data_IF_756941608410
#
_entry.id   IF_756941608410
#
_cell.length_a   1.000
_cell.length_b   1.000
_cell.length_c   1.000
_cell.angle_alpha   90.00
_cell.angle_beta   90.00
_cell.angle_gamma   90.00
#
_symmetry.space_group_name_H-M   'P 1'
#
loop_
_entity.id
_entity.type
_entity.pdbx_description
1 polymer ?
#
# COMPACT_ATOMS: atom_id res chain seq x y z
N UNK A 1 3.07 -16.62 2.32
CA UNK A 1 2.23 -17.07 0.76
C UNK A 1 2.10 -15.69 0.04
N UNK A 2 0.98 -15.48 -0.90
CA UNK A 2 0.21 -14.45 -1.36
C UNK A 2 -0.99 -14.81 -1.92
N UNK A 3 -1.74 -13.95 -1.93
CA UNK A 3 -3.25 -14.82 -2.73
C UNK A 3 -2.93 -14.90 -4.28
N UNK A 4 -3.61 -15.53 -5.19
CA UNK A 4 -3.05 -16.16 -6.56
C UNK A 4 -3.00 -14.89 -7.56
N UNK A 5 -4.07 -14.44 -7.04
CA UNK A 5 -4.47 -12.65 -7.82
C UNK A 5 -3.40 -11.99 -7.82
N UNK A 6 -2.73 -11.31 -6.77
CA UNK A 6 -1.85 -10.59 -6.28
C UNK A 6 -0.68 -11.38 -6.60
N UNK A 7 0.14 -12.67 -6.29
CA UNK A 7 1.13 -13.15 -7.24
C UNK A 7 1.07 -13.04 -8.61
N UNK A 8 0.13 -13.08 -9.24
CA UNK A 8 -0.12 -13.08 -10.76
C UNK A 8 0.53 -11.63 -11.21
N UNK A 9 -0.18 -10.56 -10.36
CA UNK A 9 -0.22 -9.22 -10.84
C UNK A 9 1.08 -8.87 -10.76
N UNK A 10 2.32 -9.64 -9.48
CA UNK A 10 3.64 -9.10 -9.19
C UNK A 10 4.45 -9.78 -10.51
N UNK A 11 3.92 -11.15 -10.10
CA UNK A 11 4.96 -11.96 -11.62
C UNK A 11 4.54 -11.55 -12.99
N UNK A 12 3.42 -11.86 -13.22
CA UNK A 12 3.19 -11.39 -14.78
C UNK A 12 2.52 -9.78 -15.41
N UNK A 13 2.16 -8.83 -14.53
CA UNK A 13 1.77 -7.94 -15.04
C UNK A 13 2.49 -6.93 -14.96
N UNK A 14 2.95 -6.56 -13.43
CA UNK A 14 3.92 -5.75 -13.32
C UNK A 14 5.62 -5.31 -14.35
N UNK A 15 5.74 -6.37 -14.33
CA UNK A 15 7.13 -6.73 -15.21
C UNK A 15 6.73 -6.16 -16.67
N UNK A 16 5.77 -5.49 -17.45
CA UNK A 16 5.48 -5.09 -18.28
C UNK A 16 4.74 -3.66 -18.47
N UNK A 17 5.12 -2.99 -17.07
CA UNK A 17 5.06 -1.64 -16.99
C UNK A 17 6.38 -1.39 -16.46
N UNK A 18 7.73 -2.44 -16.30
CA UNK A 18 8.82 -2.19 -15.73
C UNK A 18 9.20 -2.18 -14.16
N UNK A 19 7.91 -2.64 -13.72
CA UNK A 19 8.46 -2.49 -12.62
C UNK A 19 8.67 -4.09 -11.81
N UNK A 20 9.64 -4.30 -11.44
CA UNK A 20 10.27 -5.50 -10.76
C UNK A 20 9.91 -6.16 -9.25
N UNK A 21 9.91 -7.26 -9.05
CA UNK A 21 9.27 -7.78 -7.97
C UNK A 21 10.26 -9.13 -7.62
N UNK A 22 10.88 -8.75 -6.27
CA UNK A 22 11.64 -9.96 -5.49
C UNK A 22 10.54 -10.70 -4.44
N UNK A 23 10.81 -12.41 -4.73
CA UNK A 23 10.04 -12.46 -3.70
C UNK A 23 10.70 -13.22 -2.43
N UNK A 24 10.46 -12.57 -1.53
CA UNK A 24 10.94 -13.25 -0.37
C UNK A 24 10.97 -14.94 -0.08
N UNK A 25 11.57 -15.78 -0.14
CA UNK A 25 12.25 -16.75 0.44
C UNK A 25 10.79 -17.48 1.47
N UNK A 26 10.91 -16.75 2.85
CA UNK A 26 10.83 -17.24 3.65
C UNK A 26 9.91 -15.29 4.32
N UNK A 27 9.16 -15.74 4.80
CA UNK A 27 8.01 -14.19 4.86
C UNK A 27 8.62 -14.19 6.70
N UNK A 28 8.65 -15.71 7.32
CA UNK A 28 8.75 -14.94 8.52
C UNK A 28 10.24 -14.80 9.38
N UNK A 29 11.12 -15.27 8.27
CA UNK A 29 12.71 -14.99 8.56
C UNK A 29 12.91 -13.34 8.31
N UNK A 30 13.27 -12.43 9.11
CA UNK A 30 13.53 -10.77 8.39
C UNK A 30 14.61 -10.91 7.61
N UNK A 31 15.52 -11.99 8.17
CA UNK A 31 17.20 -12.00 7.67
C UNK A 31 16.81 -11.85 5.56
N UNK A 32 15.62 -12.90 5.32
CA UNK A 32 15.42 -13.11 4.21
C UNK A 32 14.68 -11.91 3.65
N UNK A 33 14.13 -10.80 3.81
CA UNK A 33 13.74 -9.94 3.91
C UNK A 33 14.93 -8.88 3.58
N UNK A 34 15.43 -8.66 4.50
CA UNK A 34 16.87 -7.76 4.49
C UNK A 34 17.91 -8.19 2.75
N UNK A 35 18.04 -9.33 2.70
CA UNK A 35 18.08 -10.10 1.60
C UNK A 35 18.02 -9.96 -0.07
N UNK A 36 16.84 -9.80 0.06
CA UNK A 36 15.51 -9.03 -0.96
C UNK A 36 16.22 -7.72 -1.25
N UNK A 37 16.55 -6.97 -0.23
CA UNK A 37 16.88 -5.40 -0.55
C UNK A 37 17.84 -5.31 -1.70
N UNK A 38 16.94 -4.18 -2.51
CA UNK A 38 18.48 -3.77 -4.04
C UNK A 38 17.67 -2.37 -3.73
N UNK A 39 19.19 -1.93 -4.54
CA UNK A 39 19.13 0.20 -4.57
C UNK A 39 17.95 0.42 -5.09
N UNK A 40 17.53 0.19 -6.10
CA UNK A 40 16.18 0.00 -6.72
C UNK A 40 14.55 -0.08 -5.63
N UNK A 41 14.85 -0.85 -4.88
CA UNK A 41 14.03 -1.07 -4.18
C UNK A 41 12.77 -0.34 -3.83
N UNK A 42 11.79 -0.35 -3.76
CA UNK A 42 10.75 0.95 -3.49
C UNK A 42 9.59 0.67 -2.66
N UNK A 43 9.36 -0.64 -2.08
CA UNK A 43 8.27 -1.03 -1.42
C UNK A 43 8.26 -2.39 -0.72
N UNK A 44 8.16 -2.71 0.38
CA UNK A 44 7.53 -3.76 0.82
C UNK A 44 6.35 -4.34 1.04
N UNK A 45 6.01 -5.61 0.29
CA UNK A 45 4.17 -6.02 0.09
C UNK A 45 4.33 -7.34 1.22
N UNK A 46 3.44 -7.41 2.20
CA UNK A 46 2.95 -8.74 2.45
C UNK A 46 1.23 -8.57 2.88
N UNK A 47 1.05 -10.03 3.18
CA UNK A 47 -0.44 -10.02 3.25
C UNK A 47 -0.44 -10.37 5.21
N UNK A 48 -0.96 -9.78 5.67
CA UNK A 48 -1.43 -9.60 7.58
C UNK A 48 -1.84 -11.35 7.70
N UNK A 49 -2.44 -11.74 6.76
CA UNK A 49 -2.51 -12.63 7.10
C UNK A 49 -2.83 -13.52 5.68
N UNK A 50 -1.97 -14.71 5.27
CA UNK A 50 -1.46 -15.03 3.84
C UNK A 50 -2.83 -15.72 3.29
N UNK A 51 -3.09 -15.74 2.36
CA UNK A 51 -4.24 -16.61 1.32
C UNK A 51 -3.34 -17.61 0.33
N UNK A 52 -3.08 -18.78 0.50
CA UNK A 52 -4.17 -19.64 1.11
C UNK A 52 -3.57 -20.17 2.26
N UNK A 53 -2.20 -19.81 2.80
CA UNK A 53 -1.81 -20.95 3.93
C UNK A 53 -2.08 -20.08 5.38
N UNK A 54 -2.52 -19.37 5.75
CA UNK A 54 -3.56 -18.50 6.29
C UNK A 54 -1.74 -18.05 7.96
N UNK A 55 -0.55 -18.35 7.21
CA UNK A 55 0.39 -17.32 7.99
C UNK A 55 0.31 -16.23 8.03
N UNK A 56 0.61 -15.57 9.67
CA UNK A 56 0.40 -14.79 9.95
C UNK A 56 2.06 -13.79 9.76
N UNK A 57 1.86 -12.81 9.50
CA UNK A 57 2.72 -11.72 8.89
C UNK A 57 3.40 -11.25 10.53
N UNK A 58 4.40 -11.08 10.90
CA UNK A 58 5.37 -10.48 11.19
C UNK A 58 5.26 -8.85 10.90
N UNK A 59 4.56 -7.92 11.02
CA UNK A 59 4.02 -6.47 10.58
C UNK A 59 5.45 -5.70 11.30
N UNK A 60 5.23 -5.81 12.60
CA UNK A 60 6.56 -4.56 12.98
C UNK A 60 7.90 -4.97 12.82
N UNK A 61 8.43 -6.79 12.94
CA UNK A 61 9.92 -7.12 12.23
C UNK A 61 9.87 -6.57 10.84
N UNK A 62 9.01 -7.06 10.23
CA UNK A 62 9.29 -6.41 8.63
C UNK A 62 8.76 -4.79 8.50
N UNK A 63 7.97 -3.89 9.20
CA UNK A 63 7.96 -2.89 9.07
C UNK A 63 9.57 -2.06 9.66
N UNK A 64 10.15 -2.62 10.72
CA UNK A 64 11.62 -2.28 11.33
C UNK A 64 12.57 -2.57 9.84
N UNK A 65 12.76 -3.81 9.11
CA UNK A 65 13.59 -3.73 8.24
C UNK A 65 13.27 -3.12 6.90
N UNK A 66 11.96 -2.43 6.55
CA UNK A 66 11.63 -2.10 5.77
C UNK A 66 12.04 -0.25 5.65
N UNK A 67 12.26 0.22 6.92
CA UNK A 67 12.02 1.78 7.66
C UNK A 67 13.98 1.68 7.63
N UNK A 68 14.46 0.87 7.96
CA UNK A 68 16.08 0.30 7.89
C UNK A 68 16.54 0.58 5.87
N UNK A 69 15.76 0.12 4.92
CA UNK A 69 15.86 -0.10 4.02
C UNK A 69 15.52 1.56 3.45
N UNK A 70 15.02 2.05 4.16
CA UNK A 70 14.41 3.79 3.72
C UNK A 70 13.03 3.24 2.78
N UNK A 71 12.63 2.33 3.04
CA UNK A 71 11.18 1.75 2.06
C UNK A 71 9.85 1.61 2.90
N UNK A 72 8.62 2.06 2.18
CA UNK A 72 7.57 1.84 3.17
C UNK A 72 7.07 0.33 2.58
N UNK A 73 6.46 -0.11 4.21
CA UNK A 73 5.87 -1.47 4.03
C UNK A 73 4.34 -1.05 3.67
N UNK A 74 3.89 -1.92 2.87
CA UNK A 74 2.25 -1.99 2.55
C UNK A 74 1.63 -3.08 2.77
N UNK A 75 0.76 -3.37 3.51
CA UNK A 75 0.10 -4.97 4.08
C UNK A 75 -1.22 -4.38 3.45
N UNK A 76 -1.26 -6.30 2.83
CA UNK A 76 -2.86 -5.99 2.44
C UNK A 76 -3.49 -6.99 3.73
N UNK A 77 -4.49 -6.32 4.06
CA UNK A 77 -5.42 -6.32 5.74
C UNK A 77 -6.78 -7.10 5.06
N UNK A 78 -7.00 -7.65 3.77
CA UNK A 78 -8.10 -8.05 3.28
C UNK A 78 -9.07 -9.25 4.32
N UNK A 79 -7.97 -10.00 4.80
CA UNK A 79 -8.76 -11.34 5.26
C UNK A 79 -8.85 -10.59 6.67
N UNK A 80 -7.95 -10.28 7.40
CA UNK A 80 -8.24 -9.75 8.77
C UNK A 80 -8.88 -8.74 9.27
N UNK A 81 -9.17 -7.67 7.91
CA UNK A 81 -9.82 -6.19 8.36
C UNK A 81 -9.63 -5.66 9.27
N UNK A 82 -9.80 -4.42 9.20
CA UNK A 82 -9.46 -3.46 10.52
C UNK A 82 -10.37 -3.79 11.80
N UNK A 83 -10.85 -4.73 11.90
CA UNK A 83 -11.44 -5.43 13.32
C UNK A 83 -10.43 -6.34 14.03
N UNK A 84 -10.03 -7.45 13.36
CA UNK A 84 -8.94 -8.69 13.60
C UNK A 84 -7.68 -7.49 14.16
N UNK A 85 -7.44 -6.85 12.98
CA UNK A 85 -5.75 -6.29 13.52
C UNK A 85 -6.03 -4.64 12.40
N UNK A 86 -5.32 -3.92 12.94
CA UNK A 86 -5.03 -2.48 12.22
C UNK A 86 -3.42 -2.07 12.54
N UNK A 87 -2.65 -2.90 11.17
CA UNK A 87 -1.43 -2.84 10.64
C UNK A 87 -0.65 -1.14 10.35
N UNK A 88 -1.50 0.03 10.51
CA UNK A 88 -0.61 1.06 10.83
C UNK A 88 -0.31 1.00 12.00
N UNK A 89 -1.17 0.56 12.66
CA UNK A 89 -0.77 0.27 14.77
C UNK A 89 0.90 -0.45 15.18
N UNK A 90 1.41 -1.17 14.12
CA UNK A 90 2.04 -1.91 13.94
C UNK A 90 3.22 -1.74 13.21
N UNK A 91 3.07 -0.70 12.21
CA UNK A 91 4.44 0.16 11.81
C UNK A 91 3.87 -0.13 10.25
N UNK A 92 3.22 -0.58 9.60
CA UNK A 92 2.84 -0.50 8.30
C UNK A 92 2.83 0.75 7.87
N UNK A 93 2.83 1.02 6.89
CA UNK A 93 2.97 3.12 6.22
C UNK A 93 1.39 3.17 5.50
N UNK A 94 0.93 2.11 4.28
CA UNK A 94 0.07 1.87 3.69
C UNK A 94 -0.66 0.78 4.08
N UNK A 95 -2.08 0.61 3.99
CA UNK A 95 -2.97 -0.45 4.44
C UNK A 95 -3.82 -0.88 2.91
N UNK A 96 -3.49 -1.77 2.36
CA UNK A 96 -4.69 -1.93 1.39
C UNK A 96 -5.99 -3.17 1.62
N UNK A 97 -7.00 -3.15 1.56
CA UNK A 97 -8.03 -4.16 1.34
C UNK A 97 -8.73 -4.00 -0.01
N UNK A 98 -9.13 -5.68 -0.68
CA UNK A 98 -10.19 -6.01 -1.26
C UNK A 98 -11.31 -6.04 -0.26
N UNK A 99 -12.05 -4.55 -0.34
CA UNK A 99 -13.49 -4.41 0.40
C UNK A 99 -14.47 -5.36 -0.27
N UNK A 100 -14.22 -6.09 -1.30
CA UNK A 100 -15.55 -7.09 -1.92
C UNK A 100 -15.46 -8.08 -1.04
N UNK A 101 -14.28 -8.61 -0.18
CA UNK A 101 -13.76 -9.73 0.61
C UNK A 101 -15.46 -9.08 2.35
N UNK A 102 -14.39 -9.55 3.54
CA UNK A 102 -14.59 -9.42 4.67
C UNK A 102 -15.15 -8.02 5.31
N UNK A 103 -15.02 -7.12 4.16
CA UNK A 103 -15.61 -5.58 4.54
C UNK A 103 -16.90 -5.49 4.10
N UNK A 104 -16.80 -5.84 3.23
CA UNK A 104 -18.62 -5.82 2.39
C UNK A 104 -19.47 -7.02 2.93
N UNK A 105 -18.72 -8.35 3.19
CA UNK A 105 -19.37 -9.21 3.69
C UNK A 105 -20.30 -10.40 3.11
N UNK A 106 -20.51 -9.45 2.24
CA UNK A 106 -22.11 -10.06 1.31
C UNK A 106 -21.83 -10.74 -0.18
N UNK A 107 -20.66 -10.55 -1.04
CA UNK A 107 -20.48 -10.92 -2.09
C UNK A 107 -21.17 -10.53 -2.97
N UNK A 108 -22.24 -9.07 -2.82
CA UNK A 108 -22.52 -8.01 -3.47
C UNK A 108 -22.26 -7.37 -4.50
N UNK A 109 -21.10 -6.84 -4.13
CA UNK A 109 -19.87 -5.83 -4.65
C UNK A 109 -18.72 -5.84 -5.01
N UNK A 110 -17.86 -5.10 -5.78
CA UNK A 110 -16.42 -5.13 -5.80
C UNK A 110 -16.27 -4.24 -5.63
N UNK A 111 -15.54 -3.75 -4.87
CA UNK A 111 -14.38 -2.45 -4.05
C UNK A 111 -12.92 -2.85 -3.68
N UNK A 112 -12.17 -1.76 -3.94
CA UNK A 112 -10.88 -1.79 -2.43
C UNK A 112 -10.81 -0.22 -1.96
N UNK A 113 -9.92 -0.95 -0.98
CA UNK A 113 -9.62 0.67 -0.56
C UNK A 113 -8.40 0.74 -0.02
N UNK A 114 -7.69 1.60 0.29
CA UNK A 114 -6.11 2.10 0.43
C UNK A 114 -5.84 3.29 1.62
N UNK A 115 -5.37 2.98 2.85
CA UNK A 115 -5.41 3.82 3.57
C UNK A 115 -4.01 3.72 4.10
N UNK A 116 -3.67 5.55 3.99
CA UNK A 116 -2.42 5.91 4.05
C UNK A 116 -2.13 6.29 5.62
N UNK A 117 -0.98 5.82 6.24
CA UNK A 117 -0.96 6.48 7.57
C UNK A 117 0.08 7.61 7.63
N UNK A 118 0.67 8.13 6.70
CA UNK A 118 1.47 9.40 6.82
C UNK A 118 2.41 9.28 7.51
N UNK A 119 2.80 7.86 7.80
CA UNK A 119 4.26 7.50 8.42
C UNK A 119 5.53 7.94 7.77
N UNK A 120 5.21 7.49 6.06
CA UNK A 120 6.39 7.61 5.09
C UNK A 120 6.50 8.58 4.82
N UNK A 121 8.20 9.57 5.01
CA UNK A 121 8.17 10.43 4.37
C UNK A 121 9.00 10.33 2.86
N UNK A 122 8.36 10.59 1.64
CA UNK A 122 9.23 10.45 0.68
C UNK A 122 10.05 11.58 0.28
N UNK A 123 9.71 12.78 0.76
CA UNK A 123 10.93 13.50 0.83
C UNK A 123 12.40 13.14 0.68
N UNK A 124 12.37 12.36 1.92
CA UNK A 124 13.97 12.21 2.39
C UNK A 124 14.87 11.49 1.24
N UNK A 125 14.02 10.75 -0.04
CA UNK A 125 15.08 10.22 -0.81
C UNK A 125 14.52 10.66 -2.51
N UNK A 126 14.55 12.17 -2.65
CA UNK A 126 14.41 12.18 -4.50
C UNK A 126 14.81 11.21 -5.26
N UNK A 127 16.32 10.47 -4.92
CA UNK A 127 16.51 10.24 -5.89
C UNK A 127 15.63 8.42 -6.12
N UNK A 128 15.16 8.15 -5.10
CA UNK A 128 14.48 7.03 -5.24
C UNK A 128 12.75 7.21 -5.54
N UNK A 129 12.71 8.23 -5.10
CA UNK A 129 11.41 9.27 -5.28
C UNK A 129 10.84 9.37 -6.01
N UNK A 130 11.73 10.21 -7.41
CA UNK A 130 11.15 11.42 -8.30
C UNK A 130 10.15 11.37 -7.85
N UNK A 131 9.18 10.88 -8.28
CA UNK A 131 7.69 10.79 -8.56
C UNK A 131 6.67 11.85 -7.52
N UNK A 132 7.61 11.87 -6.64
CA UNK A 132 7.45 12.61 -4.88
C UNK A 132 7.46 14.29 -5.43
N UNK A 133 9.18 14.07 -5.60
CA UNK A 133 9.75 15.03 -5.15
C UNK A 133 10.34 16.31 -6.80
N UNK A 134 9.29 15.77 -7.52
CA UNK A 134 9.40 16.60 -9.03
C UNK A 134 8.50 17.60 -8.99
N UNK A 135 8.39 18.58 -10.01
CA UNK A 135 7.13 19.21 -9.91
C UNK A 135 6.29 18.62 -11.14
N UNK A 136 4.65 18.51 -10.51
CA UNK A 136 4.12 18.76 -11.36
C UNK A 136 3.34 19.40 -11.94
N UNK A 137 3.63 19.35 -13.38
CA UNK A 137 2.76 20.35 -14.24
C UNK A 137 1.33 20.17 -14.35
N UNK A 138 0.82 19.14 -14.18
CA UNK A 138 -0.83 19.18 -14.38
C UNK A 138 -1.31 19.46 -12.85
N UNK A 139 -0.65 20.08 -12.08
CA UNK A 139 -0.91 20.81 -10.87
C UNK A 139 -0.09 21.76 -9.96
N UNK A 140 0.03 22.85 -11.19
CA UNK A 140 0.99 24.17 -11.27
C UNK A 140 2.31 24.01 -10.75
N UNK A 141 3.13 22.93 -10.43
CA UNK A 141 4.27 22.73 -9.80
C UNK A 141 4.14 22.00 -8.44
N UNK A 142 3.02 21.83 -8.44
CA UNK A 142 2.94 20.99 -6.96
C UNK A 142 4.33 19.68 -6.68
N UNK A 143 5.07 19.95 -5.74
CA UNK A 143 5.85 18.97 -5.20
C UNK A 143 5.46 17.95 -4.25
N UNK A 144 4.83 16.99 -4.56
CA UNK A 144 4.14 15.89 -3.23
C UNK A 144 4.32 16.23 -1.79
N UNK A 145 5.90 15.46 -2.39
CA UNK A 145 6.47 14.86 -1.00
C UNK A 145 6.86 16.39 0.23
N UNK A 146 7.26 17.50 -0.73
CA UNK A 146 7.13 18.85 0.19
C UNK A 146 6.44 19.55 0.49
N UNK A 147 5.29 19.90 -0.37
CA UNK A 147 4.25 20.99 -0.42
C UNK A 147 3.30 19.64 0.76
N UNK A 148 2.93 18.46 0.41
CA UNK A 148 2.09 17.68 1.07
C UNK A 148 2.41 16.37 2.15
N UNK A 149 3.76 16.89 2.62
CA UNK A 149 4.75 15.51 3.45
C UNK A 149 4.38 16.47 4.53
N UNK A 150 5.20 15.94 5.68
CA UNK A 150 5.07 15.84 7.07
C UNK A 150 5.16 17.81 7.59
N UNK A 151 6.31 18.19 6.68
CA UNK A 151 6.13 19.55 6.80
C UNK A 151 5.43 20.79 6.18
N UNK A 152 4.43 20.03 5.21
CA UNK A 152 3.67 20.46 4.43
C UNK A 152 2.64 21.68 4.57
N UNK A 153 2.09 21.86 3.55
CA UNK A 153 0.43 22.90 3.69
C UNK A 153 -0.71 22.44 4.78
N UNK A 154 -0.20 20.82 5.17
CA UNK A 154 -1.65 20.89 5.95
C UNK A 154 -1.07 20.05 7.49
N UNK A 155 -0.05 20.24 7.99
CA UNK A 155 0.92 20.04 9.05
C UNK A 155 0.91 18.43 9.30
N UNK A 156 0.28 17.31 8.37
CA UNK A 156 0.57 15.98 8.47
C UNK A 156 1.06 15.78 6.99
N UNK A 157 1.78 14.61 6.78
CA UNK A 157 1.75 13.75 5.84
C UNK A 157 0.99 13.42 4.79
N UNK A 158 0.14 13.55 3.59
CA UNK A 158 -0.94 13.76 2.97
C UNK A 158 -0.48 13.38 1.38
N UNK A 159 0.82 13.18 1.34
CA UNK A 159 1.75 12.97 0.17
C UNK A 159 1.34 12.05 -1.25
N UNK A 160 1.29 10.86 -0.18
CA UNK A 160 1.22 9.65 -0.71
C UNK A 160 -0.19 9.55 -1.47
N UNK A 161 -1.37 9.66 -0.48
CA UNK A 161 -2.52 9.71 -0.62
C UNK A 161 -3.44 10.60 -1.86
N UNK A 162 -2.93 11.71 -1.33
CA UNK A 162 -3.28 13.03 -2.39
C UNK A 162 -2.59 12.49 -4.04
N UNK A 163 -2.01 12.01 -3.48
CA UNK A 163 -1.18 11.77 -5.10
C UNK A 163 -1.61 10.69 -5.98
N UNK A 164 -2.09 9.65 -4.49
CA UNK A 164 -3.15 8.47 -5.84
C UNK A 164 -4.32 8.72 -5.92
N UNK A 165 -4.89 9.66 -5.15
CA UNK A 165 -5.72 10.12 -5.82
C UNK A 165 -6.27 11.38 -6.88
N UNK A 166 -5.64 12.20 -6.82
CA UNK A 166 -5.40 13.18 -7.96
C UNK A 166 -4.45 12.83 -9.10
N UNK A 167 -3.81 11.49 -9.19
CA UNK A 167 -2.71 11.19 -10.67
C UNK A 167 -3.76 10.38 -10.64
N UNK A 168 -3.68 8.96 -10.28
CA UNK A 168 -4.23 7.84 -10.19
C UNK A 168 -5.43 7.39 -10.60
N UNK A 169 -6.03 7.64 -9.14
CA UNK A 169 -7.35 7.30 -9.16
C UNK A 169 -8.49 8.06 -10.30
N UNK A 170 -8.30 9.36 -10.46
CA UNK A 170 -8.86 10.58 -11.06
C UNK A 170 -8.54 9.87 -12.92
N UNK A 171 -6.91 9.83 -12.73
CA UNK A 171 -6.51 9.88 -14.55
C UNK A 171 -6.54 8.51 -15.45
N UNK A 172 -6.36 7.81 -14.26
CA UNK A 172 -6.37 5.95 -14.51
C UNK A 172 -8.23 5.35 -14.48
N UNK A 173 -9.01 6.28 -13.81
CA UNK A 173 -10.33 5.69 -13.42
C UNK A 173 -10.79 4.59 -12.39
N UNK A 174 -9.72 4.39 -11.58
CA UNK A 174 -9.62 2.92 -10.72
C UNK A 174 -10.76 3.18 -9.53
N UNK A 175 -11.33 4.04 -9.72
CA UNK A 175 -12.63 4.41 -9.00
C UNK A 175 -13.45 3.41 -8.52
N UNK A 176 -13.91 2.82 -7.17
CA UNK A 176 -15.17 2.63 -6.83
C UNK A 176 -16.34 3.32 -7.43
N UNK A 177 -17.34 2.52 -8.31
CA UNK A 177 -18.81 2.98 -8.61
C UNK A 177 -19.39 2.94 -7.02
N UNK A 178 -20.30 4.56 -7.30
CA UNK A 178 -20.97 4.72 -5.98
C UNK A 178 -21.56 4.08 -5.17
N UNK A 179 -22.61 2.94 -6.16
CA UNK A 179 -23.63 2.23 -5.71
C UNK A 179 -22.79 1.12 -4.94
N UNK A 180 -21.67 0.68 -5.74
CA UNK A 180 -20.64 -0.59 -4.48
C UNK A 180 -20.22 -0.03 -3.32
N UNK A 181 -19.35 1.50 -3.31
CA UNK A 181 -19.58 1.69 -2.00
C UNK A 181 -20.57 2.05 -1.16
N UNK A 182 -21.73 1.81 -1.80
CA UNK A 182 -23.04 1.83 -0.67
C UNK A 182 -22.97 0.69 -0.14
N UNK A 183 -22.98 -0.71 -0.96
CA UNK A 183 -23.09 -1.75 -0.60
C UNK A 183 -22.04 -2.36 0.00
N UNK A 184 -20.98 -1.85 0.39
CA UNK A 184 -19.65 -2.01 1.01
C UNK A 184 -20.00 -1.73 2.34
N UNK A 185 -20.30 0.05 2.62
CA UNK A 185 -20.62 0.33 3.70
C UNK A 185 -21.86 -0.16 4.28
N UNK A 186 -22.78 -0.30 3.99
CA UNK A 186 -24.02 -1.43 4.43
C UNK A 186 -23.56 -2.82 4.89
N UNK A 187 -22.39 -3.17 4.45
CA UNK A 187 -21.81 -4.68 4.83
C UNK A 187 -20.81 -4.66 5.87
N UNK A 188 -20.54 -3.57 6.19
CA UNK A 188 -19.72 -3.20 7.45
C UNK A 188 -20.42 -2.82 8.90
N UNK A 189 -21.57 -2.98 8.54
CA UNK A 189 -22.35 -2.51 9.83
C UNK A 189 -23.23 -3.80 9.93
N UNK A 190 -23.34 -4.87 9.44
CA UNK A 190 -23.75 -6.29 9.69
C UNK A 190 -22.47 -7.14 10.04
#
# INVERSE_FOLDING_TARGET
>A
SLYGGTFNLFQQTLPKFGIEVSFVDDANNLDSWRAAVRPNTKAFFGESIANPLIEILDIEGIAGVAHEAGVPLIVDNTVATPYLIRPLEWGADIVVHSATKYMGGHGTAVAGSIVDGGSFDYSTDPGRYPGFNTPDDSYNGLVYGRDLGPDGLFGVNVSFIMKARVQLLRDLGAAAAPFNAFLIAQGLET
#
